data_IF_588594194390
#
_entry.id   IF_588594194390
#
_cell.length_a   1.000
_cell.length_b   1.000
_cell.length_c   1.000
_cell.angle_alpha   90.00
_cell.angle_beta   90.00
_cell.angle_gamma   90.00
#
_symmetry.space_group_name_H-M   'P 1'
#
loop_
_entity.id
_entity.type
_entity.pdbx_description
1 polymer ?
#
# COMPACT_ATOMS: atom_id res chain seq x y z
N UNK A 1 11.38 26.60 -6.59
CA UNK A 1 10.72 24.62 -5.96
C UNK A 1 10.27 24.21 -7.18
N UNK A 2 10.63 22.90 -7.59
CA UNK A 2 9.85 22.07 -7.74
C UNK A 2 8.21 21.82 -7.59
N UNK A 3 7.49 22.65 -8.63
CA UNK A 3 6.43 22.19 -7.99
C UNK A 3 5.54 21.47 -9.35
N UNK A 4 4.65 20.63 -9.24
CA UNK A 4 3.94 20.34 -10.22
C UNK A 4 2.74 20.35 -9.73
N UNK A 5 1.95 21.26 -10.84
CA UNK A 5 0.40 21.04 -10.92
C UNK A 5 -0.02 22.30 -9.64
N UNK A 6 1.16 22.61 -8.63
CA UNK A 6 0.85 23.65 -7.70
C UNK A 6 1.00 22.85 -6.14
N UNK A 7 1.31 22.01 -6.12
CA UNK A 7 1.68 20.89 -5.15
C UNK A 7 2.65 20.97 -5.11
N UNK A 8 3.73 21.05 -3.86
CA UNK A 8 5.05 20.49 -3.19
C UNK A 8 5.05 19.34 -3.01
N UNK A 9 6.19 19.00 -3.74
CA UNK A 9 6.73 17.38 -3.55
C UNK A 9 7.03 17.53 -1.28
N UNK A 10 6.48 18.31 -0.62
CA UNK A 10 6.49 18.25 0.39
C UNK A 10 5.15 17.41 0.64
N UNK A 11 4.06 17.70 -0.16
CA UNK A 11 2.69 17.68 0.36
C UNK A 11 2.14 15.86 -0.13
N UNK A 12 3.31 14.97 -0.46
CA UNK A 12 3.28 13.76 -1.00
C UNK A 12 2.75 12.82 0.40
N UNK A 13 2.21 11.77 0.06
CA UNK A 13 1.74 11.18 1.05
C UNK A 13 2.89 10.37 1.64
N UNK A 14 2.44 10.04 3.27
CA UNK A 14 3.28 9.67 4.32
C UNK A 14 4.13 8.61 3.88
N UNK A 15 4.70 8.32 4.10
CA UNK A 15 5.96 7.18 3.11
C UNK A 15 6.19 6.47 2.12
N UNK A 16 4.88 7.72 1.54
CA UNK A 16 5.58 7.26 0.00
C UNK A 16 6.57 7.80 -0.25
N UNK A 17 7.27 7.02 -1.96
CA UNK A 17 8.42 7.20 -2.23
C UNK A 17 8.83 8.73 -2.43
N UNK A 18 9.77 9.22 -2.10
CA UNK A 18 10.37 10.82 -2.54
C UNK A 18 9.83 10.72 -4.33
N UNK A 19 9.28 12.36 -4.45
CA UNK A 19 9.60 12.57 -5.97
C UNK A 19 10.82 12.38 -6.24
N UNK A 20 11.49 13.00 -5.86
CA UNK A 20 13.03 13.79 -6.76
C UNK A 20 13.95 12.22 -7.22
N UNK A 21 13.77 11.49 -5.84
CA UNK A 21 14.69 10.38 -6.24
C UNK A 21 13.64 9.16 -6.78
N UNK A 22 12.51 9.15 -6.88
CA UNK A 22 11.69 8.91 -8.29
C UNK A 22 12.18 9.21 -9.47
N UNK A 23 11.95 10.68 -9.57
CA UNK A 23 12.28 11.03 -10.71
C UNK A 23 13.71 10.17 -11.54
N UNK A 24 15.02 10.58 -10.66
CA UNK A 24 16.06 10.36 -10.73
C UNK A 24 16.23 8.95 -11.04
N UNK A 25 15.39 8.16 -10.82
CA UNK A 25 15.61 6.56 -11.16
C UNK A 25 14.68 6.35 -12.97
N UNK A 26 14.37 7.60 -13.24
CA UNK A 26 13.53 7.42 -14.68
C UNK A 26 11.93 7.49 -14.25
N UNK A 27 11.64 7.16 -12.87
CA UNK A 27 9.93 7.43 -12.48
C UNK A 27 9.36 8.52 -12.97
N UNK A 28 7.74 8.94 -12.71
CA UNK A 28 7.42 10.19 -12.47
C UNK A 28 6.25 9.95 -11.81
N UNK A 29 6.07 11.28 -11.25
CA UNK A 29 5.30 11.37 -10.32
C UNK A 29 4.34 12.62 -11.00
N UNK A 30 2.56 12.56 -10.61
CA UNK A 30 1.86 13.51 -11.08
C UNK A 30 0.82 13.51 -9.64
N UNK A 31 0.11 14.54 -9.66
CA UNK A 31 -0.54 15.18 -8.48
C UNK A 31 -1.78 15.53 -9.34
N UNK A 32 -2.95 14.28 -9.43
CA UNK A 32 -4.62 15.14 -10.00
C UNK A 32 -4.97 15.73 -9.79
N UNK A 33 -6.29 16.14 -10.27
CA UNK A 33 -6.76 17.50 -9.60
C UNK A 33 -7.77 17.06 -8.57
N UNK A 34 -7.81 15.81 -7.94
CA UNK A 34 -8.45 15.86 -7.18
C UNK A 34 -7.57 15.31 -5.86
N UNK A 35 -5.96 15.54 -5.90
CA UNK A 35 -5.16 15.67 -4.78
C UNK A 35 -4.63 14.09 -4.85
N UNK A 36 -4.99 13.12 -5.59
CA UNK A 36 -4.60 11.62 -6.11
C UNK A 36 -3.01 11.77 -6.10
N UNK A 37 -1.86 11.39 -5.15
CA UNK A 37 -0.80 10.99 -5.98
C UNK A 37 -0.74 10.25 -6.92
N UNK A 38 -0.18 10.40 -8.68
CA UNK A 38 0.09 8.86 -9.36
C UNK A 38 1.53 8.80 -9.31
N UNK A 39 2.18 7.85 -8.76
CA UNK A 39 3.75 7.13 -9.70
C UNK A 39 3.23 6.34 -10.55
N UNK A 40 4.01 6.16 -11.46
CA UNK A 40 4.63 5.65 -13.00
C UNK A 40 5.83 5.32 -12.18
N UNK A 41 6.41 4.14 -12.43
CA UNK A 41 8.06 3.71 -12.48
C UNK A 41 8.64 3.43 -13.36
N UNK A 42 9.95 3.16 -13.83
CA UNK A 42 11.02 3.12 -14.62
C UNK A 42 10.47 1.76 -15.55
N UNK A 43 9.59 1.05 -15.21
CA UNK A 43 9.50 -0.04 -16.12
C UNK A 43 7.84 0.20 -16.39
N UNK A 44 7.15 1.07 -16.24
CA UNK A 44 5.60 1.36 -16.39
C UNK A 44 4.79 1.45 -15.62
N UNK A 45 5.00 0.41 -14.42
CA UNK A 45 4.00 0.46 -13.46
C UNK A 45 3.28 1.91 -12.86
N UNK A 46 1.91 1.38 -12.68
CA UNK A 46 1.45 2.83 -12.25
C UNK A 46 0.55 2.76 -10.90
N UNK A 47 0.43 3.15 -10.04
CA UNK A 47 0.09 3.00 -8.71
C UNK A 47 -0.15 4.46 -8.10
N UNK A 48 -1.45 4.56 -7.78
CA UNK A 48 -2.27 5.77 -7.30
C UNK A 48 -2.29 5.76 -6.09
N UNK A 49 -2.18 7.15 -4.70
CA UNK A 49 -2.04 7.07 -3.49
C UNK A 49 -3.24 7.91 -3.35
N UNK A 50 -4.71 7.41 -3.57
CA UNK A 50 -5.87 7.61 -2.99
C UNK A 50 -5.93 7.76 -1.43
N UNK A 51 -6.15 9.50 -1.05
CA UNK A 51 -6.20 9.58 1.03
C UNK A 51 -4.77 9.09 1.15
N UNK A 52 -3.44 9.03 0.45
CA UNK A 52 -2.52 8.91 0.92
C UNK A 52 -2.20 6.98 1.67
N UNK A 53 -2.77 6.40 0.56
CA UNK A 53 -2.77 4.81 0.63
C UNK A 53 -2.77 4.26 -0.73
N UNK A 54 -1.77 3.35 -1.22
CA UNK A 54 -1.37 3.08 -2.76
C UNK A 54 -2.72 1.92 -3.01
N UNK A 55 -2.88 2.16 -4.40
CA UNK A 55 -4.06 1.80 -4.80
C UNK A 55 -3.59 0.04 -5.81
N UNK A 56 -3.29 -0.89 -4.89
CA UNK A 56 -3.02 -2.31 -5.79
C UNK A 56 -4.14 -2.62 -6.28
N UNK A 57 -4.45 -2.51 -8.19
CA UNK A 57 -5.15 -3.25 -8.51
C UNK A 57 -4.97 -4.48 -9.30
N UNK A 58 -6.11 -5.05 -9.09
CA UNK A 58 -6.19 -6.53 -9.96
C UNK A 58 -6.03 -6.58 -11.36
N UNK A 59 -6.00 -6.86 -12.33
CA UNK A 59 -4.60 -7.75 -12.06
C UNK A 59 -3.57 -7.47 -12.69
N UNK A 60 -3.27 -5.84 -12.24
CA UNK A 60 -1.47 -5.66 -12.59
C UNK A 60 -0.89 -5.71 -11.33
N UNK A 61 -1.07 -5.42 -10.36
CA UNK A 61 -0.52 -5.05 -8.79
C UNK A 61 -0.78 -6.43 -8.15
N UNK A 62 -2.35 -6.57 -7.96
CA UNK A 62 -2.70 -7.77 -6.72
C UNK A 62 -3.13 -8.74 -7.87
N UNK A 63 -3.35 -10.06 -7.18
CA UNK A 63 -4.15 -11.70 -7.18
C UNK A 63 -5.35 -11.52 -6.84
N UNK A 64 -5.31 -11.54 -5.67
CA UNK A 64 -6.84 -11.34 -5.03
C UNK A 64 -6.92 -10.38 -3.50
N UNK A 65 -8.12 -10.25 -3.45
CA UNK A 65 -8.03 -9.61 -1.87
C UNK A 65 -9.10 -10.59 -1.65
N UNK A 66 -8.92 -10.98 0.07
CA UNK A 66 -9.87 -11.81 0.96
C UNK A 66 -9.90 -10.59 2.25
N UNK A 67 -11.01 -10.84 2.64
CA UNK A 67 -11.97 -10.54 3.97
C UNK A 67 -11.33 -11.32 4.72
N UNK A 68 -11.02 -10.60 6.13
CA UNK A 68 -10.28 -11.51 7.24
C UNK A 68 -10.46 -11.14 8.50
N UNK A 69 -12.09 -10.15 8.51
CA UNK A 69 -12.83 -9.74 9.39
C UNK A 69 -11.27 -8.67 9.90
N UNK A 70 -11.68 -7.96 11.07
CA UNK A 70 -11.00 -6.91 11.83
C UNK A 70 -9.67 -7.28 12.01
N UNK A 71 -8.79 -6.58 10.97
CA UNK A 71 -7.18 -6.90 10.93
C UNK A 71 -6.71 -6.53 12.28
N UNK A 72 -6.07 -7.30 12.64
CA UNK A 72 -5.12 -7.47 13.77
C UNK A 72 -3.86 -6.66 14.04
N UNK A 73 -3.29 -6.38 12.60
CA UNK A 73 -2.57 -5.36 12.63
C UNK A 73 -0.84 -6.25 12.47
N UNK A 74 -0.74 -7.69 12.69
CA UNK A 74 -0.12 -8.58 12.94
C UNK A 74 0.24 -9.42 11.50
N UNK A 75 1.76 -9.59 10.99
CA UNK A 75 1.48 -9.93 10.38
C UNK A 75 1.40 -12.11 10.39
N UNK A 76 1.42 -12.27 11.73
CA UNK A 76 1.58 -13.95 11.93
C UNK A 76 -0.13 -13.77 11.77
N UNK A 77 -0.80 -13.21 12.70
CA UNK A 77 -2.46 -14.33 12.94
C UNK A 77 -2.98 -13.52 11.37
N UNK A 78 -2.87 -11.86 11.00
CA UNK A 78 -3.91 -11.88 9.76
C UNK A 78 -3.53 -12.51 8.13
N UNK A 79 -1.57 -13.00 7.92
CA UNK A 79 -1.43 -13.53 7.08
C UNK A 79 -1.69 -14.76 7.30
N UNK A 80 -1.99 -15.81 8.57
CA UNK A 80 -2.93 -16.80 8.47
C UNK A 80 -4.07 -17.02 8.25
N UNK A 81 -4.91 -15.83 8.42
CA UNK A 81 -6.72 -15.86 8.30
C UNK A 81 -6.94 -15.54 6.58
N UNK A 82 -5.39 -14.97 5.96
CA UNK A 82 -5.16 -14.64 4.63
C UNK A 82 -5.04 -15.79 3.86
N UNK A 83 -3.95 -16.71 4.02
CA UNK A 83 -3.94 -18.31 3.41
C UNK A 83 -4.89 -18.60 3.67
N UNK A 84 -5.73 -18.45 4.64
CA UNK A 84 -7.01 -19.65 4.88
C UNK A 84 -8.32 -19.38 4.14
N UNK A 85 -8.08 -17.89 3.98
CA UNK A 85 -9.66 -17.22 2.90
C UNK A 85 -9.12 -16.79 2.04
N UNK A 86 -7.76 -17.55 1.57
CA UNK A 86 -7.43 -17.67 -0.38
C UNK A 86 -8.60 -18.05 -1.05
N UNK A 87 -9.22 -17.52 -1.86
CA UNK A 87 -9.50 -18.57 -3.26
C UNK A 87 -9.03 -19.02 -4.77
N UNK A 88 -7.54 -18.98 -4.25
CA UNK A 88 -6.53 -19.72 -4.95
C UNK A 88 -5.84 -20.58 -4.32
N UNK A 89 -5.43 -21.69 -4.99
CA UNK A 89 -4.89 -22.88 -4.03
C UNK A 89 -3.31 -21.80 -3.80
N UNK A 90 -2.96 -22.08 -2.67
CA UNK A 90 -2.11 -20.80 -2.38
C UNK A 90 -0.59 -20.73 -2.76
N UNK A 91 -0.16 -19.93 -3.50
CA UNK A 91 1.26 -20.32 -3.98
C UNK A 91 1.91 -19.28 -3.82
N UNK A 92 3.19 -19.24 -3.00
CA UNK A 92 4.11 -18.51 -3.54
C UNK A 92 4.86 -17.23 -2.70
N UNK A 93 4.03 -17.60 -1.10
CA UNK A 93 5.12 -17.17 -0.18
C UNK A 93 6.06 -17.78 0.04
N UNK A 94 6.43 -19.14 -0.66
CA UNK A 94 7.65 -20.04 -0.58
C UNK A 94 8.55 -19.52 -1.66
N UNK A 95 8.23 -19.09 -2.53
CA UNK A 95 8.73 -17.92 -3.87
C UNK A 95 8.75 -17.02 -4.36
N UNK A 96 8.28 -16.25 -3.03
CA UNK A 96 9.32 -14.70 -2.75
C UNK A 96 8.56 -13.65 -3.59
N UNK A 97 7.10 -14.44 -4.71
CA UNK A 97 7.03 -13.64 -6.08
C UNK A 97 5.77 -12.67 -5.01
N UNK A 98 5.00 -12.87 -4.23
CA UNK A 98 3.91 -11.97 -3.84
C UNK A 98 4.33 -11.82 -2.09
N UNK A 99 2.72 -10.97 -1.52
CA UNK A 99 3.13 -10.53 -0.55
C UNK A 99 1.52 -10.22 0.11
N UNK A 100 1.27 -10.44 1.60
CA UNK A 100 0.10 -9.88 2.02
C UNK A 100 0.55 -8.58 2.42
N UNK A 101 -0.76 -7.55 1.67
CA UNK A 101 -0.99 -6.14 2.18
C UNK A 101 -1.73 -5.89 2.90
N UNK A 102 -1.81 -4.86 3.91
CA UNK A 102 -3.52 -4.67 4.75
C UNK A 102 -3.26 -3.76 4.45
N UNK A 103 -4.94 -3.85 3.77
CA UNK A 103 -5.34 -2.24 3.35
C UNK A 103 -6.05 -1.68 3.80
N UNK A 104 -6.37 -0.32 4.05
CA UNK A 104 -6.57 0.39 4.74
C UNK A 104 -8.19 0.18 5.51
N UNK A 105 -9.28 -0.76 4.87
CA UNK A 105 -10.55 -0.74 5.63
C UNK A 105 -10.45 -1.40 6.47
N UNK A 106 -8.96 -2.02 6.87
CA UNK A 106 -9.07 -2.98 8.06
C UNK A 106 -9.97 -4.08 8.08
N UNK A 107 -10.20 -4.71 6.88
CA UNK A 107 -10.34 -5.43 7.08
C UNK A 107 -10.10 -6.69 5.81
N UNK A 108 -9.61 -5.64 4.86
CA UNK A 108 -9.49 -6.81 3.50
C UNK A 108 -7.60 -7.03 3.67
N UNK A 109 -7.17 -8.35 3.30
CA UNK A 109 -5.88 -8.53 2.74
C UNK A 109 -5.70 -8.49 1.19
N UNK A 110 -4.98 -7.90 0.81
CA UNK A 110 -4.37 -8.20 -0.70
C UNK A 110 -3.04 -8.79 -1.12
N UNK A 111 -3.36 -9.88 -1.86
CA UNK A 111 -2.00 -10.82 -2.36
C UNK A 111 -1.24 -9.79 -3.37
N UNK A 112 -0.53 -8.93 -3.19
CA UNK A 112 0.55 -8.13 -4.05
C UNK A 112 1.80 -8.64 -4.48
N UNK A 113 2.03 -7.96 -5.85
CA UNK A 113 3.55 -8.35 -6.50
C UNK A 113 4.02 -7.87 -5.17
N UNK A 114 5.17 -8.58 -4.74
CA UNK A 114 6.71 -8.27 -3.69
C UNK A 114 6.89 -7.05 -4.41
N UNK A 115 7.96 -6.96 -5.96
CA UNK A 115 8.23 -6.05 -6.76
C UNK A 115 7.71 -4.83 -5.98
N UNK A 116 6.35 -4.70 -6.51
CA UNK A 116 5.97 -3.58 -6.51
C UNK A 116 5.53 -3.25 -5.33
N UNK A 117 4.66 -4.07 -4.45
CA UNK A 117 4.83 -3.74 -2.67
C UNK A 117 6.17 -3.04 -2.24
N UNK A 118 7.24 -3.33 -2.57
CA UNK A 118 8.82 -3.21 -2.27
C UNK A 118 8.91 -1.42 -2.75
N UNK A 119 8.26 -1.73 -4.18
CA UNK A 119 8.83 -0.16 -4.71
C UNK A 119 7.65 0.61 -4.18
N UNK A 120 6.46 0.70 -4.45
CA UNK A 120 5.89 1.58 -3.93
C UNK A 120 5.37 1.65 -2.56
N UNK A 121 6.24 2.23 -1.60
CA UNK A 121 6.56 2.20 0.02
C UNK A 121 5.21 2.90 0.72
N UNK A 122 4.79 2.54 1.58
CA UNK A 122 3.50 3.22 2.56
C UNK A 122 3.89 3.35 3.61
N UNK A 123 2.51 3.88 4.53
CA UNK A 123 2.27 3.89 5.81
C UNK A 123 1.11 2.86 5.66
N UNK A 124 1.76 1.05 5.95
CA UNK A 124 1.42 0.43 5.73
C UNK A 124 -0.12 0.59 7.28
N UNK A 125 -1.06 -0.65 6.72
CA UNK A 125 -2.36 -0.76 8.10
C UNK A 125 -2.06 -0.69 9.27
N UNK A 126 -0.78 -2.08 9.25
CA UNK A 126 -0.52 -2.12 10.99
C UNK A 126 -0.30 -1.16 11.51
N UNK A 127 0.59 0.53 10.82
CA UNK A 127 0.71 1.48 11.73
C UNK A 127 -0.14 2.19 12.51
N UNK A 128 -1.74 2.05 12.13
CA UNK A 128 -3.27 2.94 12.51
C UNK A 128 -3.68 1.69 13.04
N UNK A 129 -3.82 0.73 12.83
CA UNK A 129 -4.17 -0.69 13.58
C UNK A 129 -3.58 -0.52 15.30
N UNK A 130 -2.12 -0.05 15.08
CA UNK A 130 -1.75 0.23 16.36
C UNK A 130 -1.97 1.31 17.57
N UNK A 131 -1.89 2.62 16.21
CA UNK A 131 -2.37 3.88 17.18
C UNK A 131 -4.02 3.98 17.51
N UNK A 132 -4.56 3.18 16.71
CA UNK A 132 -6.10 2.96 17.47
C UNK A 132 -6.17 2.21 18.52
N UNK A 133 -5.51 1.30 19.21
CA UNK A 133 -4.77 0.65 20.00
C UNK A 133 -4.36 1.19 21.30
N UNK A 134 -3.84 2.07 21.13
CA UNK A 134 -3.15 3.15 21.84
C UNK A 134 -4.21 4.35 21.84
N UNK A 135 -4.76 4.66 21.42
CA UNK A 135 -5.93 5.75 21.55
C UNK A 135 -6.98 5.17 22.30
N UNK A 136 -7.49 4.35 23.22
CA UNK A 136 -8.42 3.77 23.83
C UNK A 136 -7.65 3.79 25.24
N UNK A 137 -6.71 3.87 25.22
CA UNK A 137 -6.05 4.22 26.49
C UNK A 137 -6.24 6.57 26.69
N UNK A 138 -7.18 6.87 26.54
CA UNK A 138 -7.94 7.91 27.51
C UNK A 138 -8.75 7.92 28.84
N UNK A 139 -7.68 7.56 29.95
CA UNK A 139 -8.29 7.63 31.05
C UNK A 139 -9.48 8.13 31.65
N UNK A 140 -10.25 7.97 32.19
CA UNK A 140 -11.32 8.66 33.20
C UNK A 140 -10.21 9.71 34.15
#
# INVERSE_FOLDING_TARGET
MLVHNGYAFRDKPKYAPDPKKWEKKGGKVEVLEDGTWRYTDWEGNVVDYVNGYPVFKIPDHARQNVDIGKQKGNHTTDYTMAEKNSNLDPPKLSNQQTTWHHHEDGKTMQEVDRKIHNRFTHQGGVSQVKKNKVGIKKRK
#
